data_IF_676876261393
#
_entry.id   IF_676876261393
#
_cell.length_a   1.000
_cell.length_b   1.000
_cell.length_c   1.000
_cell.angle_alpha   90.00
_cell.angle_beta   90.00
_cell.angle_gamma   90.00
#
_symmetry.space_group_name_H-M   'P 1'
#
loop_
_entity.id
_entity.type
_entity.pdbx_description
1 polymer ?
#
# COMPACT_ATOMS: atom_id res chain seq x y z
N UNK A 1 17.80 37.32 16.16
CA UNK A 1 17.76 36.23 15.01
C UNK A 1 17.79 35.40 15.22
N UNK A 2 16.82 34.47 14.97
CA UNK A 2 16.53 32.63 15.15
C UNK A 2 17.54 32.12 14.01
N UNK A 3 18.47 31.32 14.72
CA UNK A 3 19.17 30.77 13.83
C UNK A 3 18.40 29.60 13.77
N UNK A 4 17.80 29.11 12.75
CA UNK A 4 16.59 28.19 12.04
C UNK A 4 18.02 27.23 11.27
N UNK A 5 18.50 26.09 11.67
CA UNK A 5 19.16 25.29 11.98
C UNK A 5 18.53 23.89 11.18
N UNK A 6 18.66 24.13 9.69
CA UNK A 6 18.28 23.37 8.56
C UNK A 6 19.13 21.88 8.99
N UNK A 7 18.61 21.30 9.90
CA UNK A 7 19.16 19.65 9.51
C UNK A 7 18.51 19.17 8.05
N UNK A 8 18.85 19.26 7.09
CA UNK A 8 18.72 17.82 6.06
C UNK A 8 20.05 17.25 6.36
N UNK A 9 19.45 15.72 6.82
CA UNK A 9 20.35 14.62 7.36
C UNK A 9 19.33 13.99 5.76
N UNK A 10 19.87 13.71 4.69
CA UNK A 10 19.84 12.67 4.02
C UNK A 10 20.58 11.78 4.66
N UNK A 11 20.28 11.05 5.61
CA UNK A 11 21.15 9.51 5.82
C UNK A 11 21.07 8.67 4.43
N UNK A 12 22.21 8.72 3.84
CA UNK A 12 22.28 8.15 2.72
C UNK A 12 23.51 6.80 3.02
N UNK A 13 23.37 6.00 4.33
CA UNK A 13 24.28 4.75 4.89
C UNK A 13 24.06 3.65 4.46
N UNK A 14 25.13 2.67 4.73
CA UNK A 14 24.95 1.29 4.06
C UNK A 14 23.63 0.61 4.92
N UNK A 15 23.59 1.64 5.73
CA UNK A 15 22.30 0.75 6.75
C UNK A 15 21.01 1.27 6.38
N UNK A 16 20.28 2.48 5.24
CA UNK A 16 19.65 3.33 4.99
C UNK A 16 18.57 2.21 4.48
N UNK A 17 18.63 1.35 3.49
CA UNK A 17 18.12 0.32 2.84
C UNK A 17 17.32 -0.92 3.71
N UNK A 18 17.89 -1.42 5.24
CA UNK A 18 17.06 -1.88 5.95
C UNK A 18 16.50 -1.06 6.95
N UNK A 19 16.61 0.07 7.39
CA UNK A 19 15.57 1.26 7.80
C UNK A 19 14.19 1.43 7.19
N UNK A 20 14.51 1.79 5.76
CA UNK A 20 13.52 1.91 4.83
C UNK A 20 12.85 0.61 4.87
N UNK A 21 13.29 -0.39 4.57
CA UNK A 21 12.44 -1.57 4.51
C UNK A 21 11.71 -2.01 5.59
N UNK A 22 12.17 -2.02 6.73
CA UNK A 22 11.83 -2.11 8.24
C UNK A 22 10.50 -1.18 8.16
N UNK A 23 10.58 -0.27 7.90
CA UNK A 23 9.32 0.58 8.22
C UNK A 23 8.16 0.69 6.79
N UNK A 24 8.46 0.18 5.54
CA UNK A 24 7.46 -0.15 4.98
C UNK A 24 7.01 -1.43 5.07
N UNK A 25 7.64 -2.72 5.37
CA UNK A 25 7.11 -4.10 5.97
C UNK A 25 6.49 -3.59 7.06
N UNK A 26 6.06 -2.96 8.15
CA UNK A 26 5.25 -2.86 9.21
C UNK A 26 3.83 -2.85 8.92
N UNK A 27 3.68 -1.90 7.93
CA UNK A 27 2.07 -2.39 8.09
C UNK A 27 1.34 -3.84 7.67
N UNK A 28 0.48 -4.10 8.10
CA UNK A 28 -0.50 -4.99 8.58
C UNK A 28 -0.85 -5.95 6.92
N UNK A 29 -0.76 -5.51 6.35
CA UNK A 29 -1.40 -6.23 5.09
C UNK A 29 0.35 -6.24 4.50
N UNK A 30 1.19 -5.99 4.41
CA UNK A 30 2.64 -6.35 3.73
C UNK A 30 2.79 -7.55 4.79
N UNK A 31 2.83 -7.11 6.19
CA UNK A 31 3.37 -8.37 7.14
C UNK A 31 2.69 -9.31 7.14
N UNK A 32 1.53 -9.49 6.66
CA UNK A 32 0.81 -10.56 6.84
C UNK A 32 1.18 -11.47 5.35
N UNK A 33 1.48 -11.38 4.61
CA UNK A 33 1.65 -11.27 3.61
C UNK A 33 0.46 -11.76 2.56
N UNK A 34 -0.57 -10.73 2.38
CA UNK A 34 -1.72 -10.46 2.07
C UNK A 34 -1.99 -10.31 0.48
N UNK A 35 -0.80 -9.11 0.33
CA UNK A 35 -0.40 -9.05 -0.62
C UNK A 35 0.94 -9.58 -1.56
N UNK A 36 0.87 -9.94 -3.07
CA UNK A 36 2.10 -9.96 -3.32
C UNK A 36 3.26 -8.85 -3.99
N UNK A 37 4.45 -9.17 -3.14
CA UNK A 37 5.78 -7.79 -3.22
C UNK A 37 6.36 -8.58 -4.24
N UNK A 38 6.60 -7.38 -5.44
CA UNK A 38 7.31 -7.48 -6.48
C UNK A 38 8.60 -6.65 -6.30
N UNK A 39 9.63 -7.09 -6.05
CA UNK A 39 10.99 -6.71 -5.22
C UNK A 39 11.65 -6.07 -6.96
N UNK A 40 12.68 -5.37 -6.78
CA UNK A 40 13.36 -5.12 -7.76
C UNK A 40 12.93 -4.68 -9.55
N UNK A 41 11.77 -3.95 -9.01
CA UNK A 41 11.40 -3.30 -10.02
C UNK A 41 12.06 -1.42 -9.92
N UNK A 42 13.12 -1.27 -11.02
CA UNK A 42 13.94 0.29 -11.12
C UNK A 42 12.73 1.45 -11.42
N UNK A 43 12.44 0.76 -12.88
CA UNK A 43 11.57 2.07 -13.42
C UNK A 43 10.02 1.84 -13.79
N UNK A 44 9.80 1.07 -15.09
CA UNK A 44 8.43 0.14 -15.26
C UNK A 44 8.99 -1.29 -15.07
N UNK A 45 7.80 -2.16 -15.01
CA UNK A 45 7.72 -3.67 -15.48
C UNK A 45 6.31 -3.81 -16.15
N UNK A 46 6.04 -4.36 -17.04
CA UNK A 46 4.57 -4.63 -17.87
C UNK A 46 4.61 -6.41 -17.37
N UNK A 47 3.46 -6.30 -16.40
CA UNK A 47 2.59 -7.45 -15.95
C UNK A 47 1.37 -8.16 -17.29
N UNK A 48 1.81 -9.38 -17.59
CA UNK A 48 1.39 -9.72 -18.79
C UNK A 48 0.28 -10.35 -18.58
N UNK A 49 -1.09 -10.71 -18.49
CA UNK A 49 -2.05 -11.82 -18.33
C UNK A 49 -2.82 -12.16 -19.82
N UNK A 50 -2.72 -13.72 -19.67
CA UNK A 50 -3.76 -14.54 -21.09
C UNK A 50 -4.56 -15.45 -20.37
N UNK A 51 -5.71 -14.79 -21.19
CA UNK A 51 -6.97 -15.45 -20.87
C UNK A 51 -7.43 -16.14 -22.07
N UNK A 52 -7.78 -17.55 -22.27
CA UNK A 52 -8.41 -18.60 -23.11
C UNK A 52 -9.61 -18.84 -22.56
N UNK A 53 -10.55 -18.53 -23.86
CA UNK A 53 -11.67 -18.94 -23.96
C UNK A 53 -12.48 -19.61 -25.22
N UNK A 54 -13.21 -20.38 -24.82
CA UNK A 54 -13.94 -21.11 -25.92
C UNK A 54 -12.50 -22.49 -26.92
N UNK A 55 -11.77 -23.16 -26.04
CA UNK A 55 -10.63 -23.56 -26.44
C UNK A 55 -11.20 -25.16 -27.07
N UNK A 56 -12.15 -25.56 -26.48
CA UNK A 56 -12.71 -27.11 -26.97
C UNK A 56 -13.88 -26.75 -27.21
N UNK A 57 -14.08 -27.28 -28.84
CA UNK A 57 -15.51 -27.61 -29.36
C UNK A 57 -15.75 -29.36 -29.84
N UNK A 58 -16.49 -29.29 -30.60
CA UNK A 58 -17.04 -30.61 -31.06
C UNK A 58 -16.26 -30.87 -32.23
N UNK A 59 -15.88 -31.95 -32.62
CA UNK A 59 -14.89 -32.58 -33.70
C UNK A 59 -15.66 -32.09 -35.18
N UNK A 60 -14.90 -31.63 -35.85
CA UNK A 60 -15.33 -30.98 -37.58
C UNK A 60 -14.13 -31.66 -38.22
N UNK A 61 -14.75 -32.18 -39.85
CA UNK A 61 -13.79 -32.29 -40.09
C UNK A 61 -12.91 -31.42 -41.47
N UNK A 62 -13.11 -30.11 -40.99
CA UNK A 62 -12.64 -28.92 -41.37
C UNK A 62 -12.07 -27.98 -39.96
N UNK A 63 -10.74 -27.71 -40.11
CA UNK A 63 -10.34 -26.61 -39.34
C UNK A 63 -11.40 -25.37 -39.15
N UNK A 64 -11.99 -25.08 -38.20
CA UNK A 64 -12.72 -24.00 -37.21
C UNK A 64 -11.76 -23.20 -36.16
N UNK A 65 -11.83 -21.86 -36.26
CA UNK A 65 -11.08 -21.31 -35.56
C UNK A 65 -12.24 -21.45 -34.29
N UNK A 66 -12.56 -21.79 -33.17
CA UNK A 66 -13.17 -21.84 -32.15
C UNK A 66 -12.84 -21.33 -30.96
N UNK A 67 -11.14 -21.15 -30.58
CA UNK A 67 -11.10 -20.07 -29.47
C UNK A 67 -10.57 -18.90 -29.02
N UNK A 68 -10.93 -18.32 -28.14
CA UNK A 68 -10.49 -16.74 -28.17
C UNK A 68 -9.31 -16.52 -27.05
N UNK A 69 -8.02 -16.31 -27.82
CA UNK A 69 -6.95 -15.65 -26.90
C UNK A 69 -7.25 -14.40 -26.40
N UNK A 70 -7.15 -13.61 -25.49
CA UNK A 70 -7.17 -12.18 -25.00
C UNK A 70 -6.21 -12.00 -23.75
N UNK A 71 -5.27 -11.34 -24.55
CA UNK A 71 -3.79 -10.97 -24.26
C UNK A 71 -3.81 -9.24 -23.61
N UNK A 72 -3.75 -9.18 -22.52
CA UNK A 72 -3.93 -8.04 -21.49
C UNK A 72 -2.67 -7.55 -20.62
N UNK A 73 -2.07 -6.35 -20.86
CA UNK A 73 -1.29 -6.05 -20.19
C UNK A 73 -1.49 -4.79 -19.33
N UNK A 74 -0.50 -4.73 -18.08
CA UNK A 74 -0.46 -4.05 -17.40
C UNK A 74 1.02 -3.49 -16.78
N UNK A 75 0.85 -2.26 -16.45
CA UNK A 75 2.62 -1.58 -15.95
C UNK A 75 2.55 -1.52 -14.33
N UNK A 76 3.11 -1.45 -13.92
CA UNK A 76 4.23 -1.11 -12.60
C UNK A 76 5.14 -0.25 -12.95
N UNK A 77 4.55 0.52 -12.29
CA UNK A 77 5.43 1.74 -11.97
C UNK A 77 6.01 2.22 -10.60
N UNK A 78 6.84 1.80 -10.16
CA UNK A 78 7.29 2.95 -8.86
C UNK A 78 7.73 4.50 -8.32
N UNK A 79 7.06 4.94 -7.58
CA UNK A 79 6.90 6.22 -7.03
C UNK A 79 7.76 6.57 -5.95
N UNK A 80 7.98 7.93 -6.78
CA UNK A 80 9.61 8.01 -5.35
C UNK A 80 8.64 8.94 -4.41
N UNK A 81 8.95 8.56 -2.92
CA UNK A 81 7.92 9.38 -1.72
C UNK A 81 9.28 9.82 -1.15
N UNK A 82 9.12 10.96 -0.30
CA UNK A 82 10.40 11.93 0.44
C UNK A 82 9.61 12.18 1.65
N UNK A 83 10.16 12.17 3.10
CA UNK A 83 9.97 12.42 3.99
C UNK A 83 11.05 13.81 4.64
N UNK A 84 10.49 15.08 4.84
CA UNK A 84 11.24 15.75 5.17
C UNK A 84 10.78 16.49 6.51
N UNK A 85 11.45 16.18 7.52
CA UNK A 85 11.08 16.67 9.03
C UNK A 85 12.40 17.90 9.54
N UNK A 86 11.31 19.29 9.66
CA UNK A 86 12.45 20.06 10.30
C UNK A 86 12.42 19.88 11.81
N UNK A 87 13.39 20.07 12.89
CA UNK A 87 13.36 20.06 13.83
C UNK A 87 14.06 21.27 14.58
N UNK A 88 13.21 22.15 15.33
CA UNK A 88 13.93 23.18 16.00
C UNK A 88 14.61 22.83 17.32
N UNK A 89 16.08 23.08 17.74
CA UNK A 89 16.45 22.55 18.77
C UNK A 89 15.94 23.12 19.89
N UNK A 90 15.87 24.77 19.99
CA UNK A 90 15.31 25.60 20.90
C UNK A 90 14.03 25.17 21.22
N UNK A 91 12.95 24.46 20.59
CA UNK A 91 11.66 23.81 20.87
C UNK A 91 11.95 22.70 22.32
N UNK A 92 13.11 22.08 22.02
CA UNK A 92 13.34 20.35 22.59
C UNK A 92 14.16 21.50 24.08
N UNK A 93 14.43 22.13 24.38
CA UNK A 93 14.91 22.79 25.23
C UNK A 93 14.28 22.40 26.80
N UNK A 94 13.18 22.81 26.35
CA UNK A 94 11.59 22.91 27.30
C UNK A 94 11.08 22.01 27.46
N UNK A 95 11.21 20.61 27.11
CA UNK A 95 10.94 19.49 27.42
C UNK A 95 11.81 18.25 28.19
N UNK A 96 10.76 17.07 28.78
CA UNK A 96 11.77 16.24 29.43
C UNK A 96 12.79 16.06 29.10
N UNK A 97 13.28 16.11 28.03
CA UNK A 97 14.74 15.93 27.57
C UNK A 97 16.13 17.21 28.01
N UNK A 98 15.14 17.76 28.29
CA UNK A 98 16.01 19.05 28.27
C UNK A 98 17.53 18.37 29.37
N UNK A 99 17.01 17.81 30.47
CA UNK A 99 18.26 17.69 31.23
C UNK A 99 19.35 16.76 30.17
N UNK A 100 18.77 16.25 29.54
CA UNK A 100 20.24 15.37 28.40
C UNK A 100 20.75 16.31 27.65
N UNK A 101 20.15 17.36 27.22
CA UNK A 101 20.60 18.52 26.68
C UNK A 101 21.66 19.04 26.98
N UNK A 102 22.84 19.35 26.21
CA UNK A 102 23.68 20.45 27.34
C UNK A 102 23.52 22.34 27.15
N UNK A 103 24.35 22.82 27.65
CA UNK A 103 23.86 24.36 27.86
C UNK A 103 23.99 24.82 26.64
N UNK A 104 24.94 24.58 25.99
CA UNK A 104 25.28 25.22 24.29
C UNK A 104 24.56 24.84 23.40
N UNK A 105 23.88 25.32 22.25
CA UNK A 105 23.67 25.43 21.16
C UNK A 105 24.32 24.87 20.54
N UNK A 106 25.43 24.30 20.12
CA UNK A 106 26.15 23.39 19.52
C UNK A 106 26.28 21.98 20.35
N UNK A 107 25.91 21.64 21.27
CA UNK A 107 25.27 20.58 22.02
C UNK A 107 25.03 19.48 21.18
N UNK A 108 25.82 17.95 20.91
CA UNK A 108 25.05 16.99 19.94
C UNK A 108 23.09 16.97 20.65
N UNK A 109 22.19 16.57 19.94
CA UNK A 109 20.90 15.82 20.09
C UNK A 109 21.08 14.53 20.94
N UNK A 110 20.58 14.35 22.29
CA UNK A 110 20.72 13.09 22.46
C UNK A 110 20.08 11.81 22.07
N UNK A 111 20.85 10.70 22.33
CA UNK A 111 20.44 9.92 21.55
C UNK A 111 19.22 9.27 21.85
N UNK A 112 18.62 9.05 22.91
CA UNK A 112 17.16 8.54 23.17
C UNK A 112 16.00 9.76 21.67
N UNK A 113 16.40 10.95 21.91
CA UNK A 113 15.48 11.54 21.46
C UNK A 113 15.47 11.44 19.74
N UNK A 114 17.04 11.40 19.06
CA UNK A 114 16.76 10.91 17.78
C UNK A 114 16.27 9.28 17.38
N UNK A 115 16.29 8.80 18.40
CA UNK A 115 15.55 7.41 18.06
C UNK A 115 14.70 6.97 18.12
N UNK A 116 13.57 8.10 19.59
CA UNK A 116 12.34 8.19 19.26
C UNK A 116 11.51 8.88 18.64
N UNK A 117 12.27 9.70 17.54
CA UNK A 117 11.96 10.60 16.24
C UNK A 117 11.61 9.64 15.64
N UNK A 118 12.89 8.79 15.21
CA UNK A 118 12.95 8.20 14.47
C UNK A 118 11.76 6.64 14.48
N UNK A 119 11.31 6.47 15.22
CA UNK A 119 10.34 5.61 15.72
C UNK A 119 9.32 6.27 16.02
N UNK A 120 8.96 7.39 15.84
CA UNK A 120 7.41 7.55 15.24
C UNK A 120 7.88 7.93 14.03
N UNK A 121 8.39 8.47 13.30
CA UNK A 121 8.10 8.69 11.71
C UNK A 121 8.15 7.59 10.93
N UNK A 122 8.64 6.35 11.64
CA UNK A 122 8.78 5.07 11.12
C UNK A 122 7.32 4.71 11.36
N UNK A 123 6.60 4.38 12.39
CA UNK A 123 5.34 4.53 12.82
C UNK A 123 4.25 4.93 11.81
N UNK A 124 4.60 6.25 11.53
CA UNK A 124 3.95 7.47 10.85
C UNK A 124 3.82 7.09 9.10
N UNK A 125 4.74 6.68 8.88
CA UNK A 125 5.12 5.89 7.36
C UNK A 125 4.80 4.50 7.22
N UNK A 126 4.68 4.04 8.27
CA UNK A 126 3.49 2.86 8.00
C UNK A 126 2.49 2.77 7.70
N UNK A 127 1.89 3.60 9.06
CA UNK A 127 -0.06 3.93 8.65
C UNK A 127 -0.29 4.51 7.65
N UNK A 128 1.07 5.91 6.27
CA UNK A 128 0.69 6.20 5.55
C UNK A 128 0.84 4.88 4.49
N UNK A 129 1.52 4.25 4.10
CA UNK A 129 1.75 3.38 3.22
C UNK A 129 0.56 2.16 3.36
N UNK A 130 0.02 1.98 4.39
CA UNK A 130 -0.97 1.23 4.93
C UNK A 130 -2.69 1.77 4.05
N UNK A 131 -2.61 3.13 4.80
CA UNK A 131 -3.85 3.91 3.89
C UNK A 131 -3.75 4.11 2.63
N UNK A 132 -2.43 4.44 2.00
CA UNK A 132 -2.25 4.51 0.50
C UNK A 132 -2.34 2.82 -0.37
N UNK A 133 -2.28 1.89 0.21
CA UNK A 133 -2.37 0.55 -0.37
C UNK A 133 -3.71 0.62 -0.35
N UNK A 134 -4.36 1.13 -0.17
CA UNK A 134 -6.06 0.73 0.03
C UNK A 134 -7.10 1.62 -0.96
N UNK A 135 -6.35 3.12 -0.34
CA UNK A 135 -7.33 4.23 -0.67
C UNK A 135 -6.72 5.42 -1.39
N UNK A 136 -5.02 5.01 -1.42
CA UNK A 136 -4.59 6.78 -2.49
C UNK A 136 -4.74 6.66 -3.71
N UNK A 137 -4.63 8.06 -3.54
CA UNK A 137 -4.80 9.02 -5.15
C UNK A 137 -3.94 9.63 -5.31
N UNK A 138 -2.85 9.04 -5.72
CA UNK A 138 -1.80 9.74 -6.25
C UNK A 138 -1.53 11.05 -6.00
N UNK A 139 -2.03 11.81 -5.25
CA UNK A 139 -1.86 12.67 -4.96
C UNK A 139 -1.76 13.00 -3.24
N UNK A 140 -0.51 13.88 -3.04
CA UNK A 140 -0.08 14.37 -1.70
C UNK A 140 0.87 13.20 -1.30
N UNK A 141 1.82 12.72 -2.04
CA UNK A 141 2.80 11.55 -1.05
C UNK A 141 2.46 10.76 -1.18
N UNK A 142 0.65 9.93 -1.77
CA UNK A 142 0.66 8.77 -2.06
C UNK A 142 0.64 8.25 -3.24
N UNK A 143 0.53 7.11 -3.46
CA UNK A 143 0.71 6.40 -4.79
C UNK A 143 -1.03 5.80 -4.73
N UNK A 144 -1.65 5.55 -6.17
CA UNK A 144 -2.95 5.35 -6.45
C UNK A 144 -3.27 3.92 -5.48
N UNK A 145 -4.21 3.79 -4.97
CA UNK A 145 -4.54 1.85 -3.70
C UNK A 145 -5.35 1.48 -4.87
N UNK A 146 -5.64 0.22 -4.43
CA UNK A 146 -6.59 -0.67 -4.80
C UNK A 146 -7.70 -0.29 -4.91
N UNK A 147 -8.15 0.37 -4.10
CA UNK A 147 -9.91 0.49 -4.16
C UNK A 147 -9.95 1.83 -5.75
N UNK A 148 -9.09 2.47 -5.52
CA UNK A 148 -9.09 3.92 -6.88
C UNK A 148 -8.46 3.38 -7.89
N UNK A 149 -7.85 2.32 -8.31
CA UNK A 149 -7.15 1.21 -9.47
C UNK A 149 -8.36 0.76 -9.64
N UNK A 150 -9.09 -0.06 -8.61
CA UNK A 150 -10.41 -1.03 -8.96
C UNK A 150 -11.29 0.27 -9.56
N UNK A 151 -12.09 0.64 -8.64
CA UNK A 151 -13.19 2.14 -9.38
C UNK A 151 -12.75 2.60 -10.31
N UNK A 152 -11.53 2.84 -10.86
CA UNK A 152 -10.89 3.31 -12.40
C UNK A 152 -11.01 2.40 -13.19
N UNK A 153 -11.01 1.24 -13.00
CA UNK A 153 -10.94 0.13 -14.26
C UNK A 153 -12.29 -0.36 -14.82
N UNK A 154 -12.11 0.01 -15.85
CA UNK A 154 -13.38 -0.24 -16.78
C UNK A 154 -13.59 -1.49 -17.44
N UNK A 155 -12.76 -2.39 -17.15
CA UNK A 155 -12.47 -3.78 -17.52
C UNK A 155 -13.28 -4.68 -16.25
N UNK A 156 -13.32 -4.43 -15.31
CA UNK A 156 -14.62 -4.30 -14.05
C UNK A 156 -15.85 -4.12 -14.29
N UNK A 157 -16.70 -4.65 -14.98
CA UNK A 157 -17.89 -4.40 -14.88
C UNK A 157 -19.01 -5.20 -13.88
N UNK A 158 -19.90 -4.62 -14.28
CA UNK A 158 -21.35 -4.92 -13.61
C UNK A 158 -20.89 -6.39 -12.21
N UNK A 159 -20.95 -7.86 -12.47
CA UNK A 159 -21.02 -8.65 -11.85
C UNK A 159 -19.66 -8.23 -10.92
N UNK A 160 -18.40 -7.92 -11.18
CA UNK A 160 -17.11 -7.96 -10.56
C UNK A 160 -17.10 -6.74 -9.50
N UNK A 161 -17.88 -5.76 -10.13
CA UNK A 161 -18.38 -4.34 -9.03
C UNK A 161 -19.61 -4.78 -8.18
N UNK A 162 -20.11 -4.94 -6.92
CA UNK A 162 -20.92 -4.88 -6.61
C UNK A 162 -21.46 -3.68 -5.83
N UNK A 163 -22.60 -3.09 -6.63
CA UNK A 163 -22.72 -1.70 -5.38
C UNK A 163 -23.82 -2.02 -4.09
N UNK A 164 -23.51 -1.71 -3.32
CA UNK A 164 -23.75 -2.27 -1.91
C UNK A 164 -23.95 -0.60 -1.58
N UNK A 165 -24.77 -0.32 -0.32
CA UNK A 165 -25.74 0.49 0.15
C UNK A 165 -24.53 1.00 1.58
N UNK A 166 -24.73 1.74 2.12
CA UNK A 166 -23.96 2.54 3.13
C UNK A 166 -24.22 0.93 4.41
N UNK A 167 -23.22 0.93 5.03
CA UNK A 167 -23.37 -0.73 6.11
C UNK A 167 -23.46 0.04 7.31
N UNK A 168 -24.58 -0.73 7.63
CA UNK A 168 -24.84 -0.42 9.12
C UNK A 168 -25.24 -2.15 9.65
N UNK A 169 -25.52 -1.78 11.22
CA UNK A 169 -25.51 -2.87 11.99
C UNK A 169 -26.57 -4.14 11.24
N UNK A 170 -27.74 -3.50 10.71
CA UNK A 170 -28.86 -4.00 10.18
C UNK A 170 -29.15 -4.84 8.57
N UNK A 171 -27.99 -4.12 7.99
CA UNK A 171 -27.50 -4.92 6.51
C UNK A 171 -26.28 -5.53 6.50
N UNK A 172 -25.30 -5.19 7.60
CA UNK A 172 -23.92 -5.80 7.15
C UNK A 172 -24.17 -7.50 6.53
N UNK A 173 -25.03 -7.98 7.29
CA UNK A 173 -24.33 -9.54 6.67
C UNK A 173 -24.97 -9.64 5.12
N UNK A 174 -26.21 -9.17 5.01
CA UNK A 174 -26.98 -9.31 4.06
C UNK A 174 -25.96 -8.66 2.46
N UNK A 175 -25.05 -7.70 3.50
CA UNK A 175 -24.04 -6.99 1.68
C UNK A 175 -23.14 -8.13 2.01
N UNK A 176 -22.42 -8.36 3.34
CA UNK A 176 -21.25 -9.37 3.11
C UNK A 176 -21.96 -10.60 2.31
N UNK A 177 -23.06 -10.98 2.25
CA UNK A 177 -23.39 -11.93 1.59
C UNK A 177 -24.01 -11.87 0.04
N UNK A 178 -23.79 -10.60 -0.13
CA UNK A 178 -24.08 -10.34 -1.61
C UNK A 178 -22.86 -10.50 -2.42
N UNK A 179 -21.78 -9.72 -1.27
CA UNK A 179 -19.90 -10.00 -1.99
C UNK A 179 -20.43 -11.60 -2.22
N UNK A 180 -19.76 -11.97 -1.24
CA UNK A 180 -19.87 -14.09 -1.72
C UNK A 180 -20.31 -14.76 -2.51
N UNK A 181 -22.03 -14.21 -2.64
CA UNK A 181 -22.41 -14.86 -3.73
C UNK A 181 -22.17 -14.27 -5.41
N UNK A 182 -21.40 -13.43 -5.68
CA UNK A 182 -21.45 -12.96 -6.82
C UNK A 182 -19.60 -13.18 -7.07
N UNK A 183 -19.02 -14.29 -5.87
CA UNK A 183 -17.86 -14.41 -6.39
C UNK A 183 -18.17 -15.96 -7.15
N UNK A 184 -17.06 -16.15 -8.34
CA UNK A 184 -17.53 -17.26 -9.48
C UNK A 184 -17.33 -18.51 -8.43
N UNK A 185 -18.18 -19.18 -8.60
CA UNK A 185 -18.17 -21.23 -8.30
C UNK A 185 -16.28 -21.54 -8.36
N UNK A 186 -15.78 -21.41 -9.47
CA UNK A 186 -14.41 -21.67 -9.63
C UNK A 186 -13.10 -20.90 -8.78
N UNK A 187 -13.83 -19.88 -8.14
CA UNK A 187 -13.24 -19.16 -7.26
C UNK A 187 -12.91 -19.63 -5.55
N UNK A 188 -14.00 -20.20 -5.57
CA UNK A 188 -14.71 -20.36 -4.21
C UNK A 188 -14.12 -21.99 -3.91
N UNK A 189 -13.68 -22.38 -4.24
CA UNK A 189 -12.99 -23.67 -3.99
C UNK A 189 -11.11 -23.53 -4.08
N UNK A 190 -10.91 -22.03 -4.06
CA UNK A 190 -9.63 -21.67 -3.83
C UNK A 190 -8.82 -21.29 -2.20
N UNK A 191 -8.44 -22.20 -1.93
CA UNK A 191 -7.45 -22.37 -0.26
C UNK A 191 -6.84 -20.74 0.14
N UNK A 192 -6.67 -20.12 -0.92
CA UNK A 192 -5.87 -18.09 -0.60
C UNK A 192 -6.79 -17.07 -0.77
N UNK A 193 -8.50 -17.46 -1.03
CA UNK A 193 -9.23 -16.46 -0.57
C UNK A 193 -9.17 -15.89 0.27
N UNK A 194 -9.23 -14.77 0.07
CA UNK A 194 -9.36 -13.64 1.64
C UNK A 194 -10.68 -12.57 1.25
N UNK A 195 -11.05 -12.00 2.58
CA UNK A 195 -12.27 -11.17 2.04
C UNK A 195 -11.15 -10.01 2.90
N UNK A 196 -10.81 -8.71 2.57
CA UNK A 196 -10.82 -7.69 2.59
C UNK A 196 -11.91 -6.62 3.73
N UNK A 197 -11.72 -6.15 4.53
CA UNK A 197 -13.13 -5.34 5.36
C UNK A 197 -12.39 -4.58 5.94
N UNK A 198 -13.06 -3.63 6.41
CA UNK A 198 -12.98 -2.11 6.51
C UNK A 198 -12.91 -2.29 8.46
N UNK A 199 -11.77 -1.88 9.27
CA UNK A 199 -11.84 -2.08 10.71
C UNK A 199 -13.54 -2.13 11.74
N UNK A 200 -14.19 -0.82 10.75
CA UNK A 200 -15.30 -0.04 11.25
C UNK A 200 -16.66 -1.14 10.99
N UNK A 201 -16.38 -2.20 9.76
CA UNK A 201 -17.62 -2.91 9.55
C UNK A 201 -17.52 -3.93 10.54
N UNK A 202 -16.50 -4.89 11.22
CA UNK A 202 -16.17 -5.79 11.74
C UNK A 202 -17.05 -5.25 13.26
#
# INVERSE_FOLDING_TARGET
MATTTNISSSYVGEFASDYVSAMLLSGNTLANGLIEIKPNVKYKETLTRLELDGLVADASCDFADVGTLNWTERTIEPKSLQVNIKLCKSTFRSTFEAGSMGASAHDNFPAKLSDFIIGKTAAKIAQATELAIWGGTAVNGSFPGFTTLLAADAAHTGAQKITGEAITPANVVAQLGSVIDAIPEKLLQDEGLYVFVANNVY
#
